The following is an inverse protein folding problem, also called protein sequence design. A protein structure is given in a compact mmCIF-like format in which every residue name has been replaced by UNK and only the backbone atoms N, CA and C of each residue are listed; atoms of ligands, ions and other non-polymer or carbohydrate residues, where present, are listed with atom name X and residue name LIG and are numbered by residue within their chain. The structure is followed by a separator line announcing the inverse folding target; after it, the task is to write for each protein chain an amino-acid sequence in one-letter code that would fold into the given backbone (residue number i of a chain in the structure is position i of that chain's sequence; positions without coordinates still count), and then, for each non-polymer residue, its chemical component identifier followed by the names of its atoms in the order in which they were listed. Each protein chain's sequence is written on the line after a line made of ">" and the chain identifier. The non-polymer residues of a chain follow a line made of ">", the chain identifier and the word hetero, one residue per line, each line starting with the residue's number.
data_IF_642807286348
#
_entry.id   IF_642807286348
#
_cell.length_a   1.000
_cell.length_b   1.000
_cell.length_c   1.000
_cell.angle_alpha   90.00
_cell.angle_beta   90.00
_cell.angle_gamma   90.00
#
_symmetry.space_group_name_H-M   'P 1'
#
loop_
_entity.id
_entity.type
_entity.pdbx_description
1 polymer ?
#
# COMPACT_ATOMS: atom_id res chain seq x y z
N UNK A 1 -6.30 1.25 -13.07
CA UNK A 1 -6.08 0.03 -12.27
C UNK A 1 -4.68 0.73 -12.14
N UNK A 2 -4.12 0.68 -10.74
CA UNK A 2 -2.71 1.18 -10.56
C UNK A 2 -1.98 0.28 -10.63
N UNK A 3 -2.32 -1.13 -10.62
CA UNK A 3 -1.16 -2.46 -10.92
C UNK A 3 -1.44 -2.14 -12.85
N UNK A 4 -2.20 -1.87 -13.18
CA UNK A 4 -1.74 -1.57 -15.14
C UNK A 4 -0.98 -0.04 -15.10
N UNK A 5 -1.28 0.85 -14.69
CA UNK A 5 -0.49 2.00 -14.88
C UNK A 5 0.89 1.85 -14.18
N UNK A 6 1.65 1.48 -12.86
CA UNK A 6 2.24 0.87 -12.81
C UNK A 6 3.05 -0.13 -13.59
N UNK A 7 2.36 -0.83 -14.23
CA UNK A 7 3.13 -1.91 -15.17
C UNK A 7 3.63 -0.99 -16.90
N UNK A 8 2.81 -0.34 -17.12
CA UNK A 8 3.00 0.78 -17.84
C UNK A 8 4.30 1.89 -17.91
N UNK A 9 3.93 1.98 -16.75
CA UNK A 9 5.18 3.53 -16.31
C UNK A 9 6.45 2.43 -16.02
N UNK A 10 6.66 1.30 -15.85
CA UNK A 10 7.85 0.60 -16.01
C UNK A 10 8.37 0.57 -17.08
N UNK A 11 7.39 -0.23 -18.12
CA UNK A 11 8.10 0.23 -19.04
C UNK A 11 8.69 1.29 -19.60
N UNK A 12 7.75 2.15 -19.71
CA UNK A 12 8.52 3.50 -19.90
C UNK A 12 10.45 4.18 -19.51
N UNK A 13 10.25 3.52 -17.53
CA UNK A 13 11.51 3.93 -16.86
C UNK A 13 12.50 2.92 -17.67
N UNK A 14 12.00 1.82 -18.49
CA UNK A 14 13.29 0.72 -18.86
C UNK A 14 13.21 1.84 -20.24
N UNK A 15 12.63 1.77 -21.36
CA UNK A 15 12.49 2.40 -22.51
C UNK A 15 13.37 4.03 -21.92
N UNK A 16 13.29 4.87 -21.20
CA UNK A 16 14.25 5.80 -20.71
C UNK A 16 16.33 5.65 -20.22
N UNK A 17 16.24 4.26 -19.83
CA UNK A 17 17.56 3.18 -19.36
C UNK A 17 17.11 3.69 -17.58
N UNK A 18 16.44 3.58 -16.97
CA UNK A 18 16.46 2.91 -15.69
C UNK A 18 15.89 1.77 -15.28
N UNK A 19 17.19 1.43 -14.37
CA UNK A 19 17.04 0.07 -14.15
C UNK A 19 16.09 0.05 -13.17
N UNK A 20 15.31 -1.00 -13.32
CA UNK A 20 14.46 -2.10 -12.54
C UNK A 20 14.58 -3.38 -12.04
N UNK A 21 14.98 -3.11 -10.73
CA UNK A 21 15.81 -4.85 -10.21
C UNK A 21 14.70 -5.03 -9.52
N UNK A 22 13.96 -5.85 -9.87
CA UNK A 22 12.70 -7.14 -9.38
C UNK A 22 13.19 -7.71 -8.56
N UNK A 23 12.86 -8.26 -7.11
CA UNK A 23 13.00 -9.13 -6.29
C UNK A 23 14.74 -8.91 -5.15
N UNK A 24 15.08 -7.70 -5.94
CA UNK A 24 15.66 -7.42 -4.48
C UNK A 24 15.35 -6.66 -3.49
N UNK A 25 15.50 -6.61 -2.11
CA UNK A 25 14.65 -5.77 -0.98
C UNK A 25 16.34 -5.12 -1.09
N UNK A 26 15.81 -4.00 -0.12
CA UNK A 26 16.37 -2.86 0.41
C UNK A 26 16.26 -3.70 1.82
N UNK A 27 17.87 -3.61 2.73
CA UNK A 27 17.79 -4.50 3.86
C UNK A 27 18.34 -3.51 4.96
N UNK A 28 19.26 -2.48 4.99
CA UNK A 28 19.51 -1.24 5.35
C UNK A 28 20.42 -0.22 4.77
N UNK A 29 20.14 1.15 5.14
CA UNK A 29 20.62 2.17 4.57
C UNK A 29 21.84 2.62 4.61
N UNK A 30 22.85 2.74 4.03
CA UNK A 30 24.40 2.97 4.24
C UNK A 30 24.49 4.55 4.36
N UNK A 31 25.27 4.59 5.31
CA UNK A 31 25.51 6.08 5.67
C UNK A 31 27.38 6.34 6.35
N UNK A 32 27.71 7.47 5.59
CA UNK A 32 29.18 8.06 5.92
C UNK A 32 28.91 9.54 6.51
N UNK A 33 29.42 9.24 7.96
CA UNK A 33 28.58 10.12 9.43
C UNK A 33 27.07 10.56 9.33
N UNK A 34 26.24 11.61 9.33
CA UNK A 34 25.02 11.58 9.41
C UNK A 34 24.43 11.67 7.92
N UNK A 35 25.01 11.37 6.64
CA UNK A 35 24.54 11.42 5.47
C UNK A 35 24.38 9.78 4.68
N UNK A 36 22.74 10.10 4.32
CA UNK A 36 22.92 8.65 3.47
C UNK A 36 23.49 8.58 2.14
N UNK A 37 24.34 7.49 2.22
CA UNK A 37 25.30 7.03 0.72
C UNK A 37 24.58 6.23 -0.18
N UNK A 38 23.65 5.35 0.18
CA UNK A 38 22.82 4.36 -0.56
C UNK A 38 22.32 3.27 0.53
N UNK A 39 22.31 2.30 -0.26
CA UNK A 39 21.74 1.03 0.30
C UNK A 39 21.92 -0.39 -0.03
N UNK A 40 22.03 -1.00 1.38
CA UNK A 40 22.67 -2.78 0.82
C UNK A 40 20.88 -3.18 0.57
N UNK A 41 21.48 -4.48 -0.53
CA UNK A 41 20.24 -5.66 -0.86
C UNK A 41 20.32 -6.33 0.47
N UNK A 42 19.51 -7.25 0.34
CA UNK A 42 19.17 -8.30 1.19
C UNK A 42 19.56 -9.46 0.36
N UNK A 43 20.31 -10.42 1.03
CA UNK A 43 21.19 -11.33 0.66
C UNK A 43 19.36 -12.71 0.49
N UNK A 44 19.96 -13.15 -0.57
CA UNK A 44 18.53 -14.08 -1.16
C UNK A 44 19.28 -15.19 -0.87
N UNK A 45 18.20 -16.88 -1.20
CA UNK A 45 18.23 -17.95 -0.90
C UNK A 45 18.78 -18.68 0.15
N UNK A 46 18.98 -17.44 1.22
CA UNK A 46 18.49 -18.34 2.56
C UNK A 46 17.39 -18.95 3.45
N UNK A 47 17.53 -20.25 3.75
CA UNK A 47 16.23 -21.00 4.14
C UNK A 47 15.80 -20.45 5.63
N UNK A 48 14.82 -20.83 6.26
CA UNK A 48 13.87 -20.27 7.66
C UNK A 48 15.15 -20.86 8.35
N UNK A 49 15.98 -21.50 8.79
CA UNK A 49 17.21 -21.97 9.56
C UNK A 49 18.29 -20.87 9.17
N UNK A 50 18.89 -19.59 8.31
CA UNK A 50 19.60 -19.24 7.92
C UNK A 50 20.54 -19.83 7.19
N UNK A 51 20.50 -21.35 6.40
CA UNK A 51 21.15 -21.90 5.74
C UNK A 51 21.05 -21.29 4.25
N UNK A 52 22.45 -21.45 3.87
CA UNK A 52 22.53 -20.59 1.80
C UNK A 52 21.79 -22.09 1.35
N UNK A 53 20.95 -21.70 0.37
CA UNK A 53 20.45 -22.58 -0.07
C UNK A 53 21.43 -22.65 -1.36
N UNK A 54 21.06 -23.36 -2.61
CA UNK A 54 21.71 -23.71 -4.16
C UNK A 54 21.45 -22.05 -4.48
N UNK A 55 20.88 -21.51 -5.10
CA UNK A 55 20.43 -20.48 -5.09
C UNK A 55 20.71 -19.27 -3.85
N UNK A 56 22.09 -18.96 -3.59
CA UNK A 56 22.37 -18.43 -2.29
C UNK A 56 22.88 -17.14 -3.44
N UNK A 57 22.34 -15.82 -3.26
CA UNK A 57 23.12 -14.93 -3.59
C UNK A 57 22.94 -13.61 -2.61
N UNK A 58 24.19 -13.29 -2.55
CA UNK A 58 24.71 -12.42 -1.29
C UNK A 58 24.15 -10.65 -1.71
N UNK A 59 23.48 -9.98 -1.06
CA UNK A 59 23.48 -8.76 -0.81
C UNK A 59 24.18 -8.11 -1.30
N UNK A 60 24.43 -7.08 -2.18
CA UNK A 60 25.36 -5.74 -2.39
C UNK A 60 25.25 -4.32 -2.16
N UNK A 61 26.10 -3.80 -1.93
CA UNK A 61 25.97 -2.21 -1.45
C UNK A 61 25.45 -1.25 -2.81
N UNK A 62 24.29 -0.38 -3.12
CA UNK A 62 24.13 0.28 -3.89
C UNK A 62 24.43 1.70 -3.66
N UNK A 63 25.69 2.68 -3.95
CA UNK A 63 26.26 3.72 -3.62
C UNK A 63 25.00 4.57 -4.49
N UNK A 64 24.78 5.74 -4.28
CA UNK A 64 23.63 6.88 -4.56
C UNK A 64 24.03 8.31 -3.98
N UNK A 65 24.03 9.29 -4.73
CA UNK A 65 24.16 10.80 -4.72
C UNK A 65 22.66 11.32 -3.78
N UNK A 66 21.51 10.45 -4.34
CA UNK A 66 20.50 10.49 -3.35
C UNK A 66 19.55 9.18 -2.90
N UNK A 67 18.82 8.63 -2.06
CA UNK A 67 18.31 7.57 -1.55
C UNK A 67 17.05 8.36 -1.63
N UNK A 68 15.73 7.83 -2.58
CA UNK A 68 14.53 8.12 -2.69
C UNK A 68 13.61 6.50 -1.73
N UNK A 69 12.71 7.07 -0.63
CA UNK A 69 12.37 6.10 -0.17
C UNK A 69 10.76 6.20 -0.09
N UNK A 70 10.55 5.05 -1.04
CA UNK A 70 8.93 4.78 -1.77
C UNK A 70 8.32 3.32 -1.47
N UNK A 71 8.36 3.06 -0.13
CA UNK A 71 8.18 1.46 0.27
C UNK A 71 7.06 1.69 0.93
N UNK A 72 6.04 2.33 0.12
CA UNK A 72 4.58 2.47 0.64
C UNK A 72 4.14 2.54 2.59
N UNK A 73 2.99 2.12 2.60
CA UNK A 73 3.02 2.38 4.62
C UNK A 73 3.66 1.37 5.32
N UNK A 74 4.51 2.24 6.13
CA UNK A 74 5.47 1.09 6.97
C UNK A 74 6.52 0.83 6.73
N UNK A 75 7.48 0.84 5.63
CA UNK A 75 8.51 0.70 4.96
C UNK A 75 9.87 0.38 5.52
N UNK A 76 10.49 -0.26 5.55
CA UNK A 76 11.45 -1.02 6.47
C UNK A 76 12.29 -0.22 6.81
N UNK A 77 13.05 0.16 5.54
CA UNK A 77 13.96 1.56 5.68
C UNK A 77 13.76 2.89 6.18
N UNK A 78 12.26 2.89 5.59
CA UNK A 78 11.47 4.32 6.51
C UNK A 78 11.17 4.29 7.47
N UNK A 79 11.37 3.42 8.39
CA UNK A 79 11.53 3.32 9.79
C UNK A 79 12.39 4.09 10.19
N UNK A 80 12.95 2.94 9.82
CA UNK A 80 14.92 3.29 10.37
C UNK A 80 15.40 4.45 10.07
N UNK A 81 15.01 4.72 9.26
CA UNK A 81 15.27 6.46 8.97
C UNK A 81 14.55 7.54 10.14
N UNK A 82 13.21 7.44 9.79
CA UNK A 82 12.40 8.42 10.99
C UNK A 82 13.18 8.21 12.07
N UNK A 83 13.25 6.76 13.10
CA UNK A 83 14.07 6.52 14.30
C UNK A 83 15.29 7.08 14.49
N UNK A 84 16.42 7.16 13.16
CA UNK A 84 17.43 7.45 14.03
C UNK A 84 17.58 9.10 13.46
N UNK A 85 16.82 9.89 12.99
CA UNK A 85 16.92 10.93 12.99
C UNK A 85 15.74 11.76 13.33
N UNK A 86 14.78 10.97 14.14
CA UNK A 86 13.68 12.02 14.88
C UNK A 86 13.05 12.36 14.21
N UNK A 87 12.08 11.92 12.75
CA UNK A 87 11.41 12.72 11.79
C UNK A 87 10.31 12.84 12.44
N UNK A 88 9.80 12.47 13.12
CA UNK A 88 8.71 12.61 13.99
C UNK A 88 8.39 13.50 14.87
N UNK A 89 9.48 14.32 15.13
CA UNK A 89 9.64 15.43 16.42
C UNK A 89 8.31 16.42 15.91
N UNK A 90 7.28 16.59 17.20
CA UNK A 90 6.55 17.48 17.09
C UNK A 90 5.77 17.34 16.07
N UNK A 91 5.05 16.52 16.06
CA UNK A 91 4.26 15.39 14.69
C UNK A 91 2.81 14.90 15.61
N UNK A 92 1.93 15.22 15.04
CA UNK A 92 0.90 14.33 15.50
C UNK A 92 1.31 12.16 15.62
N UNK A 93 0.86 11.86 16.11
CA UNK A 93 0.98 9.76 15.39
C UNK A 93 0.08 9.82 14.42
N UNK A 94 0.91 8.57 13.71
CA UNK A 94 0.35 8.43 11.97
C UNK A 94 -1.09 7.42 12.49
N UNK A 95 -2.18 7.97 12.09
CA UNK A 95 -3.30 6.85 11.92
C UNK A 95 -3.31 5.93 10.54
N UNK A 96 -3.50 4.96 10.86
CA UNK A 96 -3.29 3.48 10.16
C UNK A 96 -4.51 3.26 9.89
N UNK A 97 -5.20 2.81 8.08
CA UNK A 97 -6.43 1.97 8.07
C UNK A 97 -5.56 0.75 7.31
N UNK A 98 -6.87 0.06 6.82
CA UNK A 98 -6.59 -1.31 6.19
C UNK A 98 -7.72 -1.35 4.77
N UNK A 99 -7.24 -1.27 3.79
CA UNK A 99 -8.14 -2.19 2.80
C UNK A 99 -8.07 -3.01 2.47
N UNK A 100 -9.22 -3.54 2.22
CA UNK A 100 -9.57 -5.31 1.40
C UNK A 100 -10.42 -5.22 0.38
N UNK A 101 -10.27 -6.10 -0.40
CA UNK A 101 -10.70 -5.49 -1.75
C UNK A 101 -10.66 -6.99 -2.71
N UNK A 102 -11.54 -7.01 -3.34
CA UNK A 102 -12.38 -8.24 -4.81
C UNK A 102 -12.57 -7.69 -5.58
N UNK A 103 -11.80 -8.14 -6.57
CA UNK A 103 -12.09 -8.26 -8.05
C UNK A 103 -13.24 -8.82 -8.50
N UNK A 104 -14.22 -9.01 -9.32
CA UNK A 104 -15.28 -9.79 -9.66
C UNK A 104 -15.18 -9.69 -11.05
N UNK A 105 -15.19 -10.82 -11.88
CA UNK A 105 -15.76 -10.94 -12.99
C UNK A 105 -17.29 -10.64 -13.09
N UNK A 106 -17.52 -9.92 -13.66
CA UNK A 106 -19.30 -9.97 -14.14
C UNK A 106 -19.67 -10.57 -15.45
N UNK A 107 -20.77 -10.51 -15.39
CA UNK A 107 -21.76 -11.03 -16.44
C UNK A 107 -21.43 -9.85 -17.50
N UNK A 108 -21.32 -10.56 -19.37
CA UNK A 108 -20.89 -9.73 -20.23
C UNK A 108 -22.32 -8.56 -19.99
N UNK A 109 -22.06 -7.09 -19.92
CA UNK A 109 -22.54 -6.25 -20.14
C UNK A 109 -23.37 -5.59 -19.39
N UNK A 110 -23.25 -6.40 -17.71
CA UNK A 110 -23.86 -6.28 -16.52
C UNK A 110 -23.27 -5.18 -15.64
N UNK A 111 -21.95 -4.63 -16.29
CA UNK A 111 -21.29 -3.66 -15.07
C UNK A 111 -20.69 -2.30 -16.21
N UNK A 112 -21.47 -1.18 -16.03
CA UNK A 112 -20.84 0.58 -16.69
C UNK A 112 -19.76 0.29 -16.67
N UNK A 113 -18.18 0.47 -17.13
CA UNK A 113 -17.02 0.57 -17.09
C UNK A 113 -17.25 2.77 -16.68
N UNK A 114 -16.71 2.85 -15.50
CA UNK A 114 -16.80 4.26 -14.78
C UNK A 114 -18.20 4.25 -13.66
N UNK A 115 -18.57 3.36 -13.57
CA UNK A 115 -19.32 3.25 -12.65
C UNK A 115 -18.76 3.80 -11.20
N UNK A 116 -19.28 4.42 -10.07
CA UNK A 116 -18.48 4.74 -9.10
C UNK A 116 -19.36 4.31 -8.09
N UNK A 117 -19.78 3.82 -6.87
CA UNK A 117 -20.14 3.93 -5.89
C UNK A 117 -19.05 3.90 -4.27
N UNK A 118 -19.51 4.91 -2.99
CA UNK A 118 -18.91 5.31 -1.97
C UNK A 118 -20.22 4.56 -1.64
N UNK A 119 -19.90 4.28 -0.15
CA UNK A 119 -20.58 3.95 1.13
C UNK A 119 -19.95 4.06 2.53
N UNK A 120 -20.51 4.33 3.25
CA UNK A 120 -20.13 4.93 4.76
C UNK A 120 -21.56 3.78 5.26
N UNK A 121 -21.36 3.48 7.05
CA UNK A 121 -21.36 2.34 7.64
C UNK A 121 -21.96 0.93 7.58
N UNK A 122 -22.86 0.24 7.31
CA UNK A 122 -22.86 -0.66 7.69
C UNK A 122 -21.73 -1.57 6.46
N UNK A 123 -20.99 -2.45 7.06
CA UNK A 123 -21.37 -3.03 8.26
C UNK A 123 -20.63 -2.17 8.97
N UNK A 124 -19.41 -1.57 9.13
CA UNK A 124 -18.83 -1.03 10.03
C UNK A 124 -19.74 -0.07 11.55
N UNK A 125 -19.38 -0.02 12.64
CA UNK A 125 -20.18 0.58 13.46
C UNK A 125 -19.89 2.03 13.35
N UNK A 126 -20.74 3.14 14.35
CA UNK A 126 -20.39 4.28 14.30
C UNK A 126 -19.32 4.66 14.62
N UNK A 127 -18.48 4.24 15.51
CA UNK A 127 -17.06 4.23 16.36
C UNK A 127 -16.06 3.46 15.42
N UNK A 128 -16.43 3.34 13.97
CA UNK A 128 -15.11 2.86 13.09
C UNK A 128 -15.28 3.26 12.06
N UNK A 129 -14.62 4.46 11.50
CA UNK A 129 -14.02 5.65 10.52
C UNK A 129 -14.07 4.15 9.31
N UNK A 130 -14.62 4.65 8.15
CA UNK A 130 -14.51 3.66 7.06
C UNK A 130 -15.72 4.09 6.11
N UNK A 131 -15.97 2.88 5.10
CA UNK A 131 -16.11 2.77 3.82
C UNK A 131 -16.31 1.95 2.86
N UNK A 132 -17.23 1.51 2.27
CA UNK A 132 -16.61 0.88 0.84
C UNK A 132 -17.07 1.68 -0.64
N UNK A 133 -15.85 0.87 -1.13
CA UNK A 133 -16.13 1.69 -2.69
C UNK A 133 -16.29 0.29 -3.95
N UNK A 134 -17.17 0.67 -4.59
CA UNK A 134 -17.17 -0.35 -5.59
C UNK A 134 -17.35 0.50 -7.34
N UNK A 135 -16.40 0.27 -7.82
CA UNK A 135 -15.75 0.35 -8.97
C UNK A 135 -16.23 -0.50 -10.25
N UNK A 136 -17.23 0.54 -11.18
CA UNK A 136 -17.08 -0.49 -12.47
C UNK A 136 -15.52 -0.40 -13.68
N UNK A 137 -15.20 -1.44 -13.77
CA UNK A 137 -14.01 -1.14 -14.68
C UNK A 137 -14.50 -1.71 -15.74
N UNK A 138 -13.16 -1.79 -17.26
CA UNK A 138 -13.60 -2.48 -18.51
C UNK A 138 -13.72 -4.18 -18.26
N UNK A 139 -14.01 -4.70 -19.72
CA UNK A 139 -14.15 -5.98 -19.34
C UNK A 139 -15.03 -6.42 -18.09
N UNK A 140 -16.01 -6.06 -17.84
CA UNK A 140 -17.22 -6.48 -16.63
C UNK A 140 -16.46 -6.61 -15.85
N UNK A 141 -15.35 -5.95 -15.42
CA UNK A 141 -15.14 -5.97 -13.73
C UNK A 141 -15.51 -5.30 -13.03
N UNK A 142 -15.96 -5.92 -11.50
CA UNK A 142 -16.14 -5.26 -10.47
C UNK A 142 -15.26 -5.13 -9.52
N UNK A 143 -14.88 -3.89 -9.08
CA UNK A 143 -13.64 -3.51 -7.88
C UNK A 143 -14.52 -3.05 -7.01
N UNK A 144 -14.32 -4.27 -5.43
CA UNK A 144 -15.09 -3.58 -4.20
C UNK A 144 -14.32 -4.13 -3.37
N UNK A 145 -14.41 -2.65 -2.53
CA UNK A 145 -13.19 -2.62 -1.48
C UNK A 145 -14.11 -2.37 0.37
N UNK A 146 -13.13 -2.37 0.91
CA UNK A 146 -13.63 -1.80 2.36
C UNK A 146 -12.54 -1.42 2.38
N UNK A 147 -12.90 -0.12 3.10
CA UNK A 147 -11.45 0.69 3.79
C UNK A 147 -12.09 0.82 5.66
N UNK A 148 -10.95 0.91 6.23
CA UNK A 148 -11.48 1.25 7.68
C UNK A 148 -10.22 1.70 8.37
N UNK A 149 -10.34 2.24 9.33
CA UNK A 149 -9.40 2.57 10.56
C UNK A 149 -9.24 1.66 11.60
N UNK A 150 -7.67 1.16 11.63
CA UNK A 150 -7.39 0.54 12.75
C UNK A 150 -7.00 0.78 14.03
N UNK A 151 -7.91 2.10 14.22
CA UNK A 151 -7.96 2.39 16.26
C UNK A 151 -8.98 2.28 16.84
N UNK A 152 -9.90 0.84 15.74
CA UNK A 152 -11.06 0.95 16.27
C UNK A 152 -11.06 -0.48 18.00
N UNK A 153 -11.79 -0.34 19.18
CA UNK A 153 -11.58 -0.76 20.19
C UNK A 153 -11.54 -1.80 20.27
N UNK A 154 -12.71 -2.99 19.84
CA UNK A 154 -12.45 -4.32 19.73
C UNK A 154 -11.85 -5.16 19.26
N UNK A 155 -10.73 -5.88 19.96
CA UNK A 155 -9.69 -6.38 18.86
C UNK A 155 -10.62 -7.95 18.21
N UNK A 156 -11.71 -8.15 17.78
CA UNK A 156 -12.80 -8.67 17.57
C UNK A 156 -12.81 -8.77 16.13
N UNK A 157 -12.27 -7.76 15.79
CA UNK A 157 -13.54 -6.63 14.55
C UNK A 157 -12.13 -7.46 13.46
N UNK A 158 -12.70 -8.41 12.33
CA UNK A 158 -11.52 -8.77 11.12
C UNK A 158 -12.16 -7.91 9.85
N UNK A 159 -11.22 -6.93 9.34
CA UNK A 159 -11.47 -6.20 8.29
C UNK A 159 -12.17 -7.22 7.17
N UNK A 160 -11.39 -8.69 6.87
CA UNK A 160 -12.15 -9.46 6.09
C UNK A 160 -13.51 -10.13 6.07
N UNK A 161 -13.97 -10.13 7.14
CA UNK A 161 -15.34 -10.45 7.47
C UNK A 161 -15.81 -9.72 7.47
N UNK A 162 -15.49 -7.87 7.78
CA UNK A 162 -16.74 -6.91 7.45
C UNK A 162 -17.02 -6.86 6.01
N UNK A 163 -15.88 -7.21 5.24
CA UNK A 163 -15.95 -7.11 3.60
C UNK A 163 -17.14 -8.47 3.36
N UNK A 164 -17.13 -9.41 3.70
CA UNK A 164 -18.26 -10.65 3.32
C UNK A 164 -19.38 -9.98 4.26
N UNK A 165 -19.74 -9.44 5.12
CA UNK A 165 -20.97 -8.83 5.58
C UNK A 165 -21.67 -7.76 4.79
N UNK A 166 -20.28 -7.04 4.40
CA UNK A 166 -20.82 -6.48 3.44
C UNK A 166 -21.28 -6.58 1.70
N UNK A 167 -21.37 -7.77 1.52
CA UNK A 167 -21.21 -8.34 0.60
C UNK A 167 -22.70 -8.85 0.81
N UNK A 168 -23.53 -9.23 1.84
CA UNK A 168 -24.91 -9.35 2.59
C UNK A 168 -25.80 -8.37 2.20
N UNK A 169 -25.40 -7.39 2.61
CA UNK A 169 -26.38 -6.01 1.95
C UNK A 169 -27.08 -5.85 0.42
N UNK A 170 -28.74 -6.12 0.39
CA UNK A 170 -29.67 -6.63 -0.32
C UNK A 170 -28.56 -6.24 -1.86
N UNK A 171 -28.47 -4.58 -1.76
CA UNK A 171 -28.06 -3.93 -3.25
C UNK A 171 -26.74 -4.08 -3.23
N UNK A 172 -25.41 -4.29 -2.57
CA UNK A 172 -24.34 -5.03 -3.36
C UNK A 172 -24.40 -6.61 -3.18
N UNK A 173 -25.11 -7.39 -2.79
CA UNK A 173 -25.47 -8.73 -3.00
C UNK A 173 -26.29 -8.64 -4.75
N UNK A 174 -27.00 -7.92 -5.08
CA UNK A 174 -27.83 -7.25 -6.44
C UNK A 174 -26.62 -7.02 -7.12
N UNK A 175 -25.70 -6.31 -7.03
CA UNK A 175 -24.67 -5.91 -8.20
C UNK A 175 -23.50 -7.17 -7.95
N UNK A 176 -23.41 -7.99 -7.28
CA UNK A 176 -22.48 -9.19 -7.51
C UNK A 176 -23.55 -10.58 -7.72
N UNK A 177 -24.41 -10.72 -8.41
CA UNK A 177 -24.95 -11.80 -8.66
C UNK A 177 -24.57 -12.27 -9.97
N UNK A 178 -24.24 -13.84 -10.23
CA UNK A 178 -23.51 -14.65 -10.87
C UNK A 178 -22.28 -13.66 -11.38
N UNK A 179 -21.67 -13.16 -11.29
CA UNK A 179 -20.47 -12.98 -10.34
C UNK A 179 -19.43 -14.12 -10.29
N UNK A 180 -17.96 -14.17 -10.82
CA UNK A 180 -16.90 -14.78 -10.27
C UNK A 180 -15.95 -13.87 -9.42
N UNK A 181 -15.13 -13.89 -8.08
CA UNK A 181 -14.20 -13.62 -8.22
C UNK A 181 -12.98 -13.76 -8.42
N UNK A 182 -12.14 -13.08 -9.14
CA UNK A 182 -10.89 -13.37 -9.79
C UNK A 182 -10.17 -13.38 -8.81
N UNK A 183 -9.84 -12.09 -8.22
CA UNK A 183 -8.30 -11.58 -7.50
C UNK A 183 -9.07 -11.02 -6.19
N UNK A 184 -8.09 -10.85 -5.33
CA UNK A 184 -8.64 -10.14 -3.52
C UNK A 184 -7.44 -9.98 -3.12
N UNK A 185 -6.87 -8.84 -2.31
CA UNK A 185 -5.67 -7.99 -1.49
C UNK A 185 -6.16 -7.38 -0.34
N UNK A 186 -4.94 -6.96 0.21
CA UNK A 186 -5.13 -6.18 1.48
C UNK A 186 -4.18 -5.34 0.98
N UNK A 187 -3.91 -3.89 1.93
CA UNK A 187 -3.25 -2.83 2.29
C UNK A 187 -3.07 -2.28 3.13
N UNK A 188 -2.33 -2.00 3.71
CA UNK A 188 -2.28 -0.70 4.71
C UNK A 188 -2.00 0.57 4.47
N UNK A 189 -3.10 2.05 5.02
CA UNK A 189 -3.23 3.12 4.63
C UNK A 189 -2.56 3.74 5.56
N UNK A 190 -1.76 4.98 5.31
CA UNK A 190 -1.67 5.88 6.24
C UNK A 190 -2.63 7.10 6.32
N UNK A 191 -3.57 7.37 7.16
CA UNK A 191 -4.16 8.56 7.08
C UNK A 191 -3.97 9.65 8.17
N UNK A 192 -3.19 9.59 8.83
CA UNK A 192 -3.10 10.73 10.01
C UNK A 192 -3.42 12.10 9.16
N UNK A 193 -2.87 12.30 7.89
CA UNK A 193 -3.38 13.76 7.55
C UNK A 193 -2.01 14.35 7.55
N UNK A 194 -1.89 16.21 7.25
CA UNK A 194 -0.84 16.52 7.51
C UNK A 194 -0.40 16.86 8.85
N UNK A 195 -0.58 16.77 9.43
CA UNK A 195 0.04 16.95 10.75
C UNK A 195 0.81 15.55 11.45
N UNK A 196 0.70 14.80 10.36
CA UNK A 196 1.05 13.12 10.91
C UNK A 196 2.52 13.13 9.81
N UNK A 197 2.55 14.21 8.79
CA UNK A 197 3.55 13.71 8.07
C UNK A 197 5.44 14.20 8.69
N UNK A 198 5.85 12.96 8.77
CA UNK A 198 7.58 13.53 9.00
C UNK A 198 8.33 14.35 8.84
N UNK A 199 9.22 14.66 9.26
CA UNK A 199 10.30 15.48 8.22
C UNK A 199 10.25 14.81 6.99
N UNK A 200 10.71 14.78 5.60
CA UNK A 200 10.71 14.35 4.71
C UNK A 200 11.71 14.39 4.19
N UNK A 201 12.81 14.95 4.61
CA UNK A 201 14.37 14.44 3.98
C UNK A 201 15.38 15.06 4.77
N UNK A 202 16.27 14.24 4.83
CA UNK A 202 17.46 14.40 5.72
C UNK A 202 18.46 14.38 4.41
N UNK A 203 20.00 14.47 4.59
CA UNK A 203 21.42 14.52 4.03
C UNK A 203 21.42 13.13 3.23
N UNK A 204 21.09 12.95 2.43
CA UNK A 204 20.94 12.17 0.94
C UNK A 204 20.05 11.43 0.78
N UNK A 205 19.08 11.59 1.21
CA UNK A 205 17.74 11.05 1.69
C UNK A 205 16.16 11.81 1.90
N UNK A 206 15.64 11.07 1.09
CA UNK A 206 13.68 11.94 0.84
C UNK A 206 12.94 10.59 1.18
N UNK A 207 11.71 10.96 1.78
CA UNK A 207 10.41 10.12 1.80
C UNK A 207 9.04 10.61 0.73
N UNK A 208 8.71 9.54 0.49
CA UNK A 208 8.09 9.68 -0.81
C UNK A 208 6.38 8.99 -0.29
N UNK A 209 5.24 9.56 -1.35
CA UNK A 209 4.23 8.82 -1.19
C UNK A 209 3.76 8.22 0.31
N UNK A 210 3.37 6.88 0.51
CA UNK A 210 3.02 6.10 1.11
C UNK A 210 3.58 6.21 2.57
N UNK A 211 5.23 5.89 2.22
CA UNK A 211 6.68 6.00 3.19
C UNK A 211 6.01 8.06 3.93
N UNK A 212 5.92 8.74 3.38
CA UNK A 212 5.79 10.49 4.33
C UNK A 212 4.43 10.17 4.36
N UNK A 213 3.32 9.45 4.09
CA UNK A 213 1.96 9.97 4.69
C UNK A 213 1.29 10.30 3.87
N UNK A 214 1.57 10.86 2.25
CA UNK A 214 0.82 11.86 1.51
C UNK A 214 -0.15 11.21 0.99
N UNK A 215 -0.96 10.19 1.98
CA UNK A 215 -2.57 10.26 1.95
C UNK A 215 -3.11 11.20 2.18
N UNK A 216 -4.13 11.54 1.21
CA UNK A 216 -5.44 12.63 1.18
C UNK A 216 -6.55 11.78 1.86
N UNK A 217 -6.72 11.46 3.45
CA UNK A 217 -8.14 10.21 3.74
C UNK A 217 -9.76 11.20 3.20
N UNK A 218 -9.38 12.74 3.19
CA UNK A 218 -10.57 13.10 2.83
C UNK A 218 -11.31 13.12 1.18
N UNK A 219 -10.05 12.99 0.43
CA UNK A 219 -10.54 12.59 -1.34
C UNK A 219 -10.01 11.41 -1.68
N UNK A 220 -9.90 10.57 -0.83
CA UNK A 220 -9.23 9.12 -0.61
C UNK A 220 -8.31 9.47 -2.06
N UNK A 221 -7.05 10.28 -2.25
CA UNK A 221 -6.12 9.72 -2.77
C UNK A 221 -5.05 10.06 -2.39
N UNK A 222 -4.00 8.86 -2.95
CA UNK A 222 -2.20 8.16 -2.22
C UNK A 222 -1.62 8.74 -3.78
N UNK A 223 -2.23 9.42 -4.41
CA UNK A 223 -1.27 9.47 -6.12
C UNK A 223 -0.95 10.66 -5.63
#
# INVERSE_FOLDING_TARGET
>A
SLGQFTRWLGKICEEEGIDIFCGFSGSELLYENEKVIGVRTGDRGIDKHGNHKSNFDQGVDIHAKATVLGEGTRGSLTKTLINKFNLMQGKNPQVWAIGVKELWQMPKGSIKPGYVAHTMGFPLGHDIFGGAFIYGMKNDILDLGLVMGLDYKDPSIDPHHELQLLKTHPWVRSLLKNGKMIAYGAKSLPEGGYFSLPKLTVDGAMLIGDSAGFMNGQRLKGI
#
